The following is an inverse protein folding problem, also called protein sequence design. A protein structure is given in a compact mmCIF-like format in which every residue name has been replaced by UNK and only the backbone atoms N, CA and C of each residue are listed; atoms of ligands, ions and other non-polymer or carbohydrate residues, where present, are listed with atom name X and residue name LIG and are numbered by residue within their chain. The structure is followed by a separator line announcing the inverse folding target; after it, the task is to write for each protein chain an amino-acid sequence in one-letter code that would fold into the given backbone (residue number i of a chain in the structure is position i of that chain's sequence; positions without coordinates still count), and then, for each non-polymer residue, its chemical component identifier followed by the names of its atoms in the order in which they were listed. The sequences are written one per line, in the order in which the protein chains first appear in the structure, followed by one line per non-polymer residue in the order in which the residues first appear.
data_IF_650445420372
#
_entry.id   IF_650445420372
#
_cell.length_a   1.000
_cell.length_b   1.000
_cell.length_c   1.000
_cell.angle_alpha   90.00
_cell.angle_beta   90.00
_cell.angle_gamma   90.00
#
_symmetry.space_group_name_H-M   'P 1'
#
loop_
_entity.id
_entity.type
_entity.pdbx_description
1 polymer ?
#
# COMPACT_ATOMS: atom_id res chain seq x y z
N UNK A 1 -23.65 -14.21 35.15
CA UNK A 1 -22.61 -15.31 34.40
C UNK A 1 -23.04 -16.81 33.39
N UNK A 2 -23.44 -16.19 32.66
CA UNK A 2 -23.93 -16.92 31.44
C UNK A 2 -23.12 -17.24 30.49
N UNK A 3 -22.28 -18.28 30.18
CA UNK A 3 -21.58 -19.01 29.37
C UNK A 3 -23.11 -19.41 28.04
N UNK A 4 -22.63 -18.53 27.02
CA UNK A 4 -23.97 -19.23 25.95
C UNK A 4 -22.99 -19.93 25.03
N UNK A 5 -23.20 -21.84 25.54
CA UNK A 5 -22.43 -22.33 24.69
C UNK A 5 -23.14 -22.54 23.75
N UNK A 6 -21.56 -22.11 22.20
CA UNK A 6 -22.07 -22.14 21.14
C UNK A 6 -22.47 -24.00 21.03
N UNK A 7 -23.41 -23.99 20.81
CA UNK A 7 -23.95 -25.57 20.05
C UNK A 7 -23.73 -25.74 19.05
N UNK A 8 -22.56 -26.76 18.42
CA UNK A 8 -22.16 -26.64 17.05
C UNK A 8 -22.82 -28.17 16.60
N UNK A 9 -23.21 -28.61 15.38
CA UNK A 9 -23.28 -29.81 14.41
C UNK A 9 -22.10 -31.00 15.14
N UNK A 10 -20.95 -30.39 15.62
CA UNK A 10 -20.10 -31.61 16.02
C UNK A 10 -20.66 -32.05 17.24
N UNK A 11 -20.83 -31.52 18.33
CA UNK A 11 -22.20 -32.08 18.94
C UNK A 11 -22.57 -32.80 19.38
N UNK A 12 -24.30 -32.69 18.06
CA UNK A 12 -25.03 -33.21 17.49
C UNK A 12 -24.68 -34.58 16.72
N UNK A 13 -23.25 -34.41 16.32
CA UNK A 13 -22.64 -36.09 15.78
C UNK A 13 -22.16 -36.62 17.00
N UNK A 14 -21.41 -36.25 17.49
CA UNK A 14 -20.81 -36.73 19.24
C UNK A 14 -22.14 -37.91 19.93
N UNK A 15 -23.22 -36.91 20.01
CA UNK A 15 -24.12 -37.81 20.67
C UNK A 15 -25.32 -38.58 19.69
N UNK A 16 -25.59 -38.14 18.61
CA UNK A 16 -25.77 -39.43 17.66
C UNK A 16 -25.24 -40.31 17.35
N UNK A 17 -23.45 -40.66 17.58
CA UNK A 17 -22.69 -41.50 17.01
C UNK A 17 -22.60 -41.52 15.51
N UNK A 18 -22.33 -40.48 15.23
CA UNK A 18 -22.26 -40.31 13.55
C UNK A 18 -21.04 -38.94 12.98
N UNK A 19 -20.69 -39.28 11.94
CA UNK A 19 -19.75 -37.88 11.72
C UNK A 19 -20.66 -36.74 11.71
N UNK A 20 -20.39 -35.89 11.76
CA UNK A 20 -20.91 -33.79 11.28
C UNK A 20 -21.23 -34.02 9.80
N UNK A 21 -20.75 -34.56 8.69
CA UNK A 21 -21.35 -34.84 7.28
C UNK A 21 -22.03 -35.65 7.27
N UNK A 22 -22.29 -36.81 8.10
CA UNK A 22 -24.18 -37.60 8.38
C UNK A 22 -25.15 -35.93 8.98
N UNK A 23 -24.90 -35.88 9.89
CA UNK A 23 -25.57 -34.59 10.83
C UNK A 23 -26.11 -33.65 9.49
N UNK A 24 -25.26 -32.91 8.66
CA UNK A 24 -25.99 -32.28 7.82
C UNK A 24 -26.20 -32.61 6.46
N UNK A 25 -26.26 -33.79 6.45
CA UNK A 25 -27.39 -34.93 5.12
C UNK A 25 -28.54 -34.80 5.99
N UNK A 26 -28.62 -35.15 7.28
CA UNK A 26 -30.13 -35.34 7.99
C UNK A 26 -30.63 -33.89 7.55
N UNK A 27 -29.88 -32.85 8.38
CA UNK A 27 -30.63 -31.70 8.19
C UNK A 27 -31.16 -31.04 6.66
N UNK A 28 -30.63 -31.52 5.99
CA UNK A 28 -30.46 -31.44 4.36
C UNK A 28 -32.07 -32.28 4.20
N UNK A 29 -32.25 -33.68 4.42
CA UNK A 29 -33.05 -34.25 4.24
C UNK A 29 -32.59 -35.24 3.14
N UNK A 30 -31.31 -35.56 3.03
CA UNK A 30 -30.56 -36.00 1.61
C UNK A 30 -31.21 -37.66 1.26
N UNK A 31 -31.03 -38.15 0.29
CA UNK A 31 -32.08 -39.31 0.49
C UNK A 31 -31.21 -40.65 0.41
N UNK A 32 -29.85 -40.31 0.90
CA UNK A 32 -29.12 -41.52 1.03
C UNK A 32 -29.01 -41.66 2.73
N UNK A 33 -29.61 -41.05 3.09
CA UNK A 33 -29.32 -41.40 4.79
C UNK A 33 -30.42 -42.37 5.05
N UNK A 34 -29.95 -43.65 6.02
CA UNK A 34 -30.61 -44.43 6.66
C UNK A 34 -31.77 -43.93 7.62
N UNK A 35 -33.10 -43.95 7.71
CA UNK A 35 -34.45 -44.02 8.37
C UNK A 35 -34.20 -43.81 10.10
N UNK A 36 -33.30 -44.75 10.50
CA UNK A 36 -32.76 -44.94 11.92
C UNK A 36 -31.82 -44.29 12.21
N UNK A 37 -30.82 -43.80 11.17
CA UNK A 37 -29.88 -42.69 11.34
C UNK A 37 -30.08 -41.49 11.34
N UNK A 38 -31.35 -40.99 10.60
CA UNK A 38 -32.01 -39.68 10.19
C UNK A 38 -32.55 -39.40 11.80
N UNK A 39 -33.20 -40.32 12.55
CA UNK A 39 -34.04 -40.28 13.39
C UNK A 39 -32.95 -40.09 15.08
N UNK A 40 -31.69 -41.23 15.04
CA UNK A 40 -31.10 -41.07 15.73
C UNK A 40 -30.56 -39.50 16.28
N UNK A 41 -30.28 -38.25 14.62
CA UNK A 41 -29.50 -37.25 15.07
C UNK A 41 -30.93 -36.42 15.44
N UNK A 42 -31.94 -36.42 14.69
CA UNK A 42 -32.91 -35.63 15.48
C UNK A 42 -33.38 -35.72 16.72
N UNK A 43 -33.18 -37.35 17.41
CA UNK A 43 -33.15 -37.11 18.64
C UNK A 43 -32.04 -36.31 19.36
N UNK A 44 -30.81 -36.40 18.61
CA UNK A 44 -29.85 -35.85 19.77
C UNK A 44 -30.10 -34.78 19.27
N UNK A 45 -30.80 -33.87 18.05
CA UNK A 45 -30.86 -32.21 17.67
C UNK A 45 -31.85 -32.16 18.92
N UNK A 46 -32.91 -33.12 19.20
CA UNK A 46 -34.09 -32.13 20.15
C UNK A 46 -33.10 -32.41 21.91
N UNK A 47 -32.62 -32.84 22.17
CA UNK A 47 -32.00 -33.28 23.55
C UNK A 47 -30.89 -32.58 23.80
N UNK A 48 -29.98 -32.00 22.56
CA UNK A 48 -29.20 -30.37 23.07
C UNK A 48 -30.25 -29.41 22.33
N UNK A 49 -31.07 -29.06 22.19
CA UNK A 49 -32.20 -27.78 21.69
C UNK A 49 -31.17 -27.36 20.81
N UNK A 50 -30.83 -28.20 19.57
CA UNK A 50 -29.99 -27.64 18.29
C UNK A 50 -31.10 -27.22 17.27
N UNK A 51 -31.49 -26.44 16.91
CA UNK A 51 -32.27 -25.78 16.04
C UNK A 51 -30.97 -25.62 14.57
N UNK A 52 -31.32 -25.88 13.26
CA UNK A 52 -30.41 -25.75 12.63
C UNK A 52 -31.20 -24.14 12.30
N UNK A 53 -29.84 -23.70 12.03
CA UNK A 53 -30.46 -22.29 11.44
C UNK A 53 -30.69 -21.52 9.59
N UNK A 54 -31.87 -21.12 9.75
CA UNK A 54 -32.62 -21.65 8.15
C UNK A 54 -31.31 -20.77 7.52
N UNK A 55 -30.29 -20.27 7.65
CA UNK A 55 -29.56 -19.74 6.43
C UNK A 55 -28.65 -20.95 6.15
N UNK A 56 -29.31 -21.60 5.02
CA UNK A 56 -28.47 -22.73 4.43
C UNK A 56 -27.30 -21.85 3.58
N UNK A 57 -25.62 -21.92 4.18
CA UNK A 57 -24.89 -21.59 3.15
C UNK A 57 -24.50 -22.33 1.90
N UNK A 58 -25.77 -21.07 1.37
CA UNK A 58 -25.94 -21.68 -0.39
C UNK A 58 -24.05 -21.65 -0.60
N UNK A 59 -23.81 -21.58 -1.82
CA UNK A 59 -22.60 -21.35 -2.62
C UNK A 59 -22.34 -19.92 -2.54
N UNK A 60 -21.46 -19.37 -1.89
CA UNK A 60 -21.08 -17.92 -1.87
C UNK A 60 -21.32 -16.87 -3.03
N UNK A 61 -22.29 -16.66 -3.26
CA UNK A 61 -22.46 -15.29 -4.63
C UNK A 61 -20.96 -14.91 -5.21
N UNK A 62 -20.80 -15.61 -6.52
CA UNK A 62 -19.62 -14.79 -6.95
C UNK A 62 -19.95 -13.10 -7.27
N UNK A 63 -19.22 -12.20 -7.19
CA UNK A 63 -19.14 -11.08 -7.25
C UNK A 63 -20.10 -10.65 -8.32
N UNK A 64 -20.43 -11.66 -9.35
CA UNK A 64 -20.89 -11.37 -10.18
C UNK A 64 -22.54 -11.88 -10.11
N UNK A 65 -22.99 -12.58 -8.71
CA UNK A 65 -24.19 -13.06 -8.71
C UNK A 65 -24.97 -12.07 -7.66
N UNK A 66 -24.32 -11.23 -7.19
CA UNK A 66 -24.57 -10.09 -6.39
C UNK A 66 -25.75 -9.14 -7.14
N UNK A 67 -27.07 -9.07 -6.65
CA UNK A 67 -28.01 -7.91 -7.34
C UNK A 67 -28.29 -6.43 -7.24
N UNK A 68 -26.93 -6.22 -6.81
CA UNK A 68 -26.33 -4.80 -5.91
C UNK A 68 -24.99 -4.98 -6.52
N UNK A 69 -25.10 -3.48 -7.05
CA UNK A 69 -23.18 -3.17 -7.08
C UNK A 69 -22.29 -3.09 -6.26
N UNK A 70 -21.36 -3.44 -6.19
CA UNK A 70 -20.10 -3.72 -5.01
C UNK A 70 -20.05 -2.28 -4.79
N UNK A 71 -19.75 -1.69 -3.77
CA UNK A 71 -19.61 -0.50 -3.62
C UNK A 71 -18.22 -0.44 -2.22
N UNK A 72 -16.92 -0.10 -3.12
CA UNK A 72 -15.39 -0.13 -2.32
C UNK A 72 -14.91 1.78 -1.99
N UNK A 73 -14.89 1.59 -0.96
CA UNK A 73 -14.26 2.91 -0.74
C UNK A 73 -12.76 3.28 -0.77
N UNK A 74 -12.24 4.56 -1.50
CA UNK A 74 -10.42 5.13 -1.59
C UNK A 74 -10.39 6.29 -0.32
N UNK A 75 -10.34 5.51 0.73
CA UNK A 75 -9.68 6.53 2.07
C UNK A 75 -8.83 7.00 1.77
N UNK A 76 -8.63 8.28 1.90
CA UNK A 76 -7.02 8.89 2.19
C UNK A 76 -6.89 9.56 3.29
N UNK A 77 -5.63 9.37 4.12
CA UNK A 77 -5.84 9.21 5.77
C UNK A 77 -4.68 10.39 5.93
N UNK A 78 -4.97 11.17 6.85
CA UNK A 78 -3.74 11.91 8.00
C UNK A 78 -2.93 12.87 6.52
N UNK A 79 -3.76 13.48 5.49
CA UNK A 79 -2.96 14.39 5.16
C UNK A 79 -4.17 15.70 5.45
N UNK A 80 -2.87 16.47 5.97
CA UNK A 80 -3.55 18.32 6.81
C UNK A 80 -4.23 19.08 5.43
N UNK A 81 -3.01 19.12 4.12
CA UNK A 81 -3.45 19.83 3.15
C UNK A 81 -3.82 18.76 1.81
N UNK A 82 -4.69 19.07 1.00
CA UNK A 82 -5.39 18.56 0.05
C UNK A 82 -3.71 18.50 -1.39
N UNK A 83 -2.95 18.11 -0.39
CA UNK A 83 -1.65 18.05 -1.56
C UNK A 83 -1.89 16.74 -2.84
N UNK A 84 -2.32 17.13 -3.71
CA UNK A 84 -1.96 16.17 -5.08
C UNK A 84 -1.10 16.29 -5.63
N UNK A 85 -0.55 14.92 -5.58
CA UNK A 85 0.64 15.07 -6.24
C UNK A 85 0.60 14.23 -7.73
N UNK A 86 1.59 14.58 -8.58
CA UNK A 86 1.14 14.20 -9.69
C UNK A 86 1.18 12.27 -9.88
N UNK A 87 1.92 11.83 -8.87
CA UNK A 87 1.69 10.31 -8.43
C UNK A 87 0.11 10.25 -7.89
N UNK A 88 0.10 10.53 -6.94
CA UNK A 88 -1.34 11.08 -6.58
C UNK A 88 -2.33 10.81 -6.91
N UNK A 89 -2.49 12.14 -8.19
CA UNK A 89 -3.45 12.11 -9.28
C UNK A 89 -3.27 10.77 -10.15
N UNK A 90 -2.08 10.00 -10.63
CA UNK A 90 -1.99 8.42 -11.23
C UNK A 90 -2.85 7.42 -10.72
N UNK A 91 -2.24 7.49 -9.34
CA UNK A 91 -3.20 6.68 -8.23
C UNK A 91 -5.09 6.44 -8.42
N UNK A 92 -5.17 7.82 -8.23
CA UNK A 92 -6.56 7.87 -8.16
C UNK A 92 -7.29 7.61 -10.05
N UNK A 93 -6.60 7.84 -10.90
CA UNK A 93 -6.99 7.50 -11.98
C UNK A 93 -7.22 6.09 -12.56
N UNK A 94 -5.93 5.43 -11.74
CA UNK A 94 -6.05 4.01 -11.83
C UNK A 94 -7.36 3.25 -11.47
N UNK A 95 -6.92 3.47 -10.42
CA UNK A 95 -8.23 3.57 -9.01
C UNK A 95 -9.32 3.46 -9.69
N UNK A 96 -9.56 4.66 -10.21
CA UNK A 96 -11.83 5.04 -10.89
C UNK A 96 -11.57 4.26 -12.09
N UNK A 97 -10.35 4.41 -13.30
CA UNK A 97 -10.43 3.35 -14.12
C UNK A 97 -11.01 1.49 -13.83
N UNK A 98 -10.59 1.09 -13.36
CA UNK A 98 -10.84 -0.24 -13.01
C UNK A 98 -11.80 -0.28 -12.14
N UNK A 99 -12.06 0.55 -11.08
CA UNK A 99 -13.64 0.73 -10.37
C UNK A 99 -14.47 0.58 -11.54
N UNK A 100 -14.38 1.28 -12.71
CA UNK A 100 -15.67 1.85 -13.78
C UNK A 100 -15.59 0.15 -14.69
N UNK A 101 -14.23 -0.39 -15.35
CA UNK A 101 -14.47 -1.47 -16.09
C UNK A 101 -15.07 -2.73 -15.27
N UNK A 102 -14.93 -2.89 -13.59
CA UNK A 102 -15.71 -3.61 -12.31
C UNK A 102 -17.23 -3.59 -12.32
N UNK A 103 -17.73 -2.31 -12.50
CA UNK A 103 -18.99 -1.71 -12.37
C UNK A 103 -19.10 -1.70 -11.02
N UNK A 104 -17.87 -0.95 -10.37
CA UNK A 104 -17.87 -0.68 -8.92
C UNK A 104 -18.62 0.71 -8.91
N UNK A 105 -19.22 1.29 -7.12
CA UNK A 105 -19.22 2.28 -7.07
C UNK A 105 -18.31 2.13 -6.50
N UNK A 106 -17.66 3.64 -6.81
CA UNK A 106 -16.51 4.14 -6.11
C UNK A 106 -16.35 5.31 -5.73
N UNK A 107 -16.58 5.31 -4.07
CA UNK A 107 -16.55 6.43 -3.00
C UNK A 107 -15.34 7.00 -2.41
N UNK A 108 -15.23 8.31 -2.85
CA UNK A 108 -14.15 9.08 -2.09
C UNK A 108 -13.97 9.54 -0.64
N UNK A 109 -13.09 8.95 -0.32
CA UNK A 109 -12.97 10.05 1.23
C UNK A 109 -11.62 10.68 1.32
N UNK A 110 -11.58 11.67 2.12
CA UNK A 110 -10.64 12.40 2.92
C UNK A 110 -10.91 12.70 3.89
N UNK A 111 -10.15 11.47 5.19
CA UNK A 111 -9.97 11.78 6.59
C UNK A 111 -8.36 12.15 6.36
N UNK A 112 -8.42 13.69 6.90
CA UNK A 112 -7.41 14.49 7.72
C UNK A 112 -6.47 13.90 8.78
N UNK A 113 -7.58 13.68 9.53
CA UNK A 113 -7.02 13.51 11.33
C UNK A 113 -7.19 11.97 11.09
N UNK A 114 -6.29 10.92 11.54
CA UNK A 114 -6.43 9.70 11.20
C UNK A 114 -7.13 9.15 12.54
N UNK A 115 -7.57 10.14 13.59
CA UNK A 115 -7.48 9.81 14.82
C UNK A 115 -9.47 10.24 14.84
N UNK A 116 -9.68 10.72 13.72
CA UNK A 116 -10.86 11.00 13.65
C UNK A 116 -12.25 10.14 12.96
N UNK A 117 -13.06 9.59 13.74
CA UNK A 117 -14.07 8.78 13.16
C UNK A 117 -15.39 9.06 11.85
N UNK A 118 -14.99 9.61 10.64
CA UNK A 118 -16.49 10.08 10.08
C UNK A 118 -17.46 9.16 10.16
N UNK A 119 -18.51 9.58 10.39
CA UNK A 119 -19.52 9.23 10.74
C UNK A 119 -20.44 8.47 9.79
N UNK A 120 -19.96 9.23 8.04
CA UNK A 120 -20.56 8.81 6.89
C UNK A 120 -19.95 7.54 6.26
N UNK A 121 -18.39 7.34 6.40
CA UNK A 121 -17.64 6.31 5.87
C UNK A 121 -18.54 4.88 6.65
N UNK A 122 -19.04 5.03 7.94
CA UNK A 122 -19.87 4.03 8.82
C UNK A 122 -20.69 3.68 8.46
N UNK A 123 -21.38 4.32 7.90
CA UNK A 123 -23.01 4.02 7.77
C UNK A 123 -23.48 3.22 6.64
N UNK A 124 -22.59 3.51 5.37
CA UNK A 124 -22.73 2.75 4.39
C UNK A 124 -22.13 1.18 4.48
N UNK A 125 -22.98 0.32 3.36
CA UNK A 125 -22.63 -1.10 3.58
C UNK A 125 -21.36 -1.54 2.07
N UNK A 126 -19.89 -0.92 2.84
CA UNK A 126 -19.01 -0.89 1.82
C UNK A 126 -18.71 -2.87 1.56
N UNK A 127 -18.03 -2.97 0.43
CA UNK A 127 -17.87 -4.52 0.25
C UNK A 127 -16.32 -4.57 0.64
N UNK A 128 -15.69 -3.15 0.28
CA UNK A 128 -14.02 -3.17 0.46
C UNK A 128 -13.29 -1.60 0.69
N UNK A 129 -12.49 -1.90 0.70
CA UNK A 129 -11.98 -0.13 1.05
C UNK A 129 -10.78 -0.33 0.35
N UNK A 130 -9.94 0.53 -0.17
CA UNK A 130 -8.64 1.50 -0.82
C UNK A 130 -8.40 1.96 0.28
N UNK A 131 -6.79 1.74 1.10
CA UNK A 131 -6.35 2.59 2.43
C UNK A 131 -5.10 3.46 1.57
N UNK A 132 -4.70 4.19 1.80
CA UNK A 132 -3.50 5.46 1.31
C UNK A 132 -3.41 6.57 2.34
N UNK A 133 -2.02 6.53 2.68
CA UNK A 133 -1.56 7.60 3.67
C UNK A 133 -1.37 6.64 5.13
N UNK A 134 -2.09 7.44 5.89
CA UNK A 134 -1.16 7.31 7.39
C UNK A 134 -1.76 6.07 7.94
N UNK A 135 -1.38 5.23 9.08
CA UNK A 135 -2.39 4.61 9.69
C UNK A 135 -3.66 5.20 10.21
N UNK A 136 -4.58 4.58 10.58
CA UNK A 136 -5.62 5.21 11.02
C UNK A 136 -5.49 4.58 12.71
N UNK A 137 -6.40 5.98 13.19
CA UNK A 137 -6.49 5.33 15.28
C UNK A 137 -7.20 4.22 15.28
N UNK A 138 -6.79 4.01 16.52
CA UNK A 138 -8.04 2.74 17.09
C UNK A 138 -8.79 2.24 16.93
N UNK A 139 -10.29 3.11 16.88
CA UNK A 139 -11.38 2.85 16.69
C UNK A 139 -12.09 2.87 15.21
N UNK A 140 -11.19 3.66 14.41
CA UNK A 140 -11.00 3.75 12.92
C UNK A 140 -10.58 2.15 12.37
N UNK A 141 -9.27 1.75 12.92
CA UNK A 141 -8.65 0.63 12.72
C UNK A 141 -9.41 -0.30 13.17
N UNK A 142 -9.93 -0.74 13.96
CA UNK A 142 -10.90 -1.96 14.76
C UNK A 142 -12.03 -1.94 13.56
N UNK A 143 -12.91 -1.07 13.11
CA UNK A 143 -13.86 -1.19 11.78
C UNK A 143 -13.52 -1.48 10.79
N UNK A 144 -12.63 -0.69 10.30
CA UNK A 144 -11.86 -0.74 8.95
C UNK A 144 -11.54 -1.65 8.56
N UNK A 145 -10.82 -3.39 9.53
CA UNK A 145 -10.20 -4.36 9.72
C UNK A 145 -11.74 -5.67 9.48
N UNK A 146 -12.90 -4.93 9.53
CA UNK A 146 -14.29 -5.90 9.33
C UNK A 146 -14.28 -5.79 7.68
N UNK A 147 -13.88 -5.13 7.17
CA UNK A 147 -13.93 -5.08 5.79
C UNK A 147 -12.43 -5.43 4.82
N UNK A 148 -12.59 -6.02 3.81
CA UNK A 148 -11.38 -6.25 2.49
C UNK A 148 -10.94 -4.73 2.86
N UNK A 149 -9.45 -5.31 2.88
CA UNK A 149 -8.55 -4.23 2.84
C UNK A 149 -7.39 -4.00 1.82
N UNK A 150 -7.54 -3.31 1.08
CA UNK A 150 -5.83 -2.81 0.61
C UNK A 150 -5.06 -1.47 0.48
N UNK A 151 -3.76 -1.74 0.98
CA UNK A 151 -3.32 0.07 1.03
C UNK A 151 -2.70 0.18 -0.35
N UNK A 152 -2.24 1.14 -0.69
CA UNK A 152 -2.02 1.48 -1.51
C UNK A 152 -0.72 2.19 -1.31
N UNK A 153 0.65 2.62 -2.22
CA UNK A 153 1.89 2.97 -2.11
C UNK A 153 2.92 2.79 -0.53
N UNK A 154 3.91 2.29 -0.67
CA UNK A 154 4.90 2.69 0.57
C UNK A 154 3.86 3.90 1.64
N UNK A 155 4.26 3.84 2.97
CA UNK A 155 3.63 4.42 4.35
C UNK A 155 4.93 4.92 4.92
N UNK A 156 4.88 5.69 5.76
CA UNK A 156 5.88 5.97 6.98
C UNK A 156 6.17 4.32 7.97
N UNK A 157 4.84 3.59 8.29
CA UNK A 157 5.19 2.59 8.71
C UNK A 157 4.55 1.65 8.02
N UNK A 158 4.97 0.41 8.02
CA UNK A 158 4.64 -0.86 7.34
C UNK A 158 2.87 -1.06 8.32
N UNK A 159 1.88 -1.54 7.31
CA UNK A 159 0.81 -1.61 7.57
C UNK A 159 0.82 -3.48 8.36
N UNK A 160 0.13 -3.67 9.28
CA UNK A 160 0.01 -4.60 9.70
C UNK A 160 -0.96 -5.36 9.25
N UNK A 161 -1.94 -4.77 8.96
CA UNK A 161 -3.19 -5.55 8.14
C UNK A 161 -3.51 -5.12 6.67
N UNK A 162 -4.12 -6.38 6.29
CA UNK A 162 -4.73 -5.40 5.01
C UNK A 162 -3.53 -5.90 3.46
N UNK A 163 -4.31 -6.52 2.56
CA UNK A 163 -2.99 -6.19 1.57
C UNK A 163 -2.38 -5.17 1.41
N UNK A 164 -1.22 -5.42 0.27
CA UNK A 164 -0.64 -4.19 -0.02
C UNK A 164 -0.17 -4.19 -1.97
N UNK A 165 -0.58 -2.95 -2.50
CA UNK A 165 0.09 -2.97 -3.56
C UNK A 165 0.98 -1.70 -3.59
N UNK A 166 2.26 -1.87 -4.22
CA UNK A 166 3.39 -0.52 -3.92
C UNK A 166 4.37 -0.47 -4.94
N UNK A 167 5.48 0.24 -5.94
CA UNK A 167 6.30 -0.05 -6.36
C UNK A 167 7.19 -1.03 -5.67
N UNK A 168 7.65 -1.25 -6.81
CA UNK A 168 8.97 -2.60 -5.82
C UNK A 168 10.07 -1.15 -5.39
N UNK A 169 10.10 -1.21 -3.99
CA UNK A 169 11.62 -0.06 -4.00
C UNK A 169 12.34 -0.72 -3.55
N UNK A 170 13.01 -1.75 -3.69
CA UNK A 170 14.64 -2.32 -4.15
C UNK A 170 14.70 -1.77 -5.39
N UNK A 171 13.78 -2.41 -6.54
CA UNK A 171 14.32 -2.20 -8.13
C UNK A 171 14.42 -0.43 -7.86
N UNK A 172 13.57 0.40 -7.66
CA UNK A 172 14.25 1.66 -7.44
C UNK A 172 15.50 2.20 -7.24
N UNK A 173 15.84 1.77 -6.16
CA UNK A 173 17.27 1.98 -5.40
C UNK A 173 18.47 1.57 -6.56
N UNK A 174 18.00 0.27 -6.76
CA UNK A 174 18.98 -0.56 -7.93
C UNK A 174 19.01 0.34 -9.39
N UNK A 175 18.11 0.51 -9.92
CA UNK A 175 17.93 1.05 -11.32
C UNK A 175 18.48 2.51 -11.18
N UNK A 176 18.42 3.57 -10.08
CA UNK A 176 19.17 4.83 -9.82
C UNK A 176 20.40 4.50 -9.94
N UNK A 177 21.37 3.25 -8.93
CA UNK A 177 22.64 3.05 -8.66
C UNK A 177 23.16 2.49 -10.09
N UNK A 178 22.59 1.48 -10.80
CA UNK A 178 22.94 0.87 -11.63
C UNK A 178 22.93 2.67 -13.06
N UNK A 179 22.12 3.18 -13.05
CA UNK A 179 22.07 3.91 -13.99
C UNK A 179 23.59 5.10 -13.75
N UNK A 180 23.32 5.24 -12.87
CA UNK A 180 24.68 6.60 -12.38
C UNK A 180 26.17 5.46 -12.95
N UNK A 181 26.46 4.10 -12.33
CA UNK A 181 27.16 3.62 -12.34
C UNK A 181 27.79 3.49 -14.22
N UNK A 182 26.78 3.03 -14.58
CA UNK A 182 26.92 3.17 -16.20
C UNK A 182 27.16 4.34 -17.26
N UNK A 183 27.43 5.43 -16.19
CA UNK A 183 27.36 7.04 -16.60
C UNK A 183 28.83 6.96 -16.03
N UNK A 184 29.86 6.31 -15.17
CA UNK A 184 30.95 6.27 -14.92
C UNK A 184 30.87 6.98 -13.52
N UNK A 185 30.26 6.69 -12.65
CA UNK A 185 30.09 7.76 -11.18
C UNK A 185 30.72 6.31 -10.28
N UNK A 186 31.82 6.89 -9.33
CA UNK A 186 32.16 5.73 -8.51
C UNK A 186 31.73 6.53 -7.06
N UNK A 187 31.38 7.49 -6.76
CA UNK A 187 31.08 8.06 -5.53
C UNK A 187 29.51 9.00 -6.13
N UNK A 188 28.75 8.02 -5.33
CA UNK A 188 27.34 8.32 -5.00
C UNK A 188 27.02 9.06 -3.73
N UNK A 189 25.63 9.77 -4.16
CA UNK A 189 25.11 10.17 -2.30
C UNK A 189 23.46 10.19 -3.01
N UNK A 190 22.42 9.25 -2.15
CA UNK A 190 21.28 9.07 -1.63
C UNK A 190 21.03 10.33 -1.11
N UNK A 191 19.99 11.34 -1.53
CA UNK A 191 19.17 12.42 -0.60
C UNK A 191 18.08 12.40 -0.47
N UNK A 192 17.58 12.41 1.07
CA UNK A 192 16.41 11.92 1.95
C UNK A 192 15.91 12.89 2.84
N UNK A 193 15.09 13.93 2.62
CA UNK A 193 14.42 15.01 3.71
C UNK A 193 13.57 14.18 4.45
N UNK A 194 12.85 12.57 4.38
CA UNK A 194 11.73 11.86 5.00
C UNK A 194 12.81 10.81 5.41
N UNK A 195 13.13 10.56 6.65
CA UNK A 195 14.00 9.58 6.97
C UNK A 195 12.83 8.54 7.76
N UNK A 196 11.51 8.99 8.04
CA UNK A 196 10.82 8.17 8.53
C UNK A 196 9.78 7.33 7.25
N UNK A 197 9.62 7.99 6.16
CA UNK A 197 9.00 7.06 4.99
C UNK A 197 9.69 5.92 4.75
N UNK A 198 8.96 4.83 4.72
CA UNK A 198 9.44 3.37 4.63
C UNK A 198 10.03 3.49 3.74
N UNK A 199 8.98 4.00 2.65
CA UNK A 199 9.54 3.57 1.02
C UNK A 199 11.10 4.12 0.53
N UNK A 200 10.91 5.57 0.64
CA UNK A 200 12.15 6.08 0.24
C UNK A 200 13.85 5.94 1.56
N UNK A 201 13.43 4.88 2.43
CA UNK A 201 14.24 4.70 3.12
C UNK A 201 14.92 2.80 2.38
N UNK A 202 13.68 2.16 1.92
CA UNK A 202 13.93 1.02 1.67
C UNK A 202 15.06 1.31 -0.22
N UNK A 203 14.51 2.55 -0.70
CA UNK A 203 14.97 3.23 -1.88
C UNK A 203 16.54 3.62 -1.84
N UNK A 204 17.23 4.23 -0.78
CA UNK A 204 18.34 4.45 -0.14
C UNK A 204 18.95 3.30 -0.10
N UNK A 205 18.51 2.21 0.68
CA UNK A 205 19.11 1.13 1.52
C UNK A 205 19.30 -0.14 0.28
N UNK A 206 18.64 0.01 -0.67
CA UNK A 206 18.76 -0.96 -2.00
C UNK A 206 19.92 0.47 -3.13
N UNK A 207 19.69 1.31 -2.85
CA UNK A 207 20.87 2.06 -3.93
C UNK A 207 22.08 1.98 -3.15
N UNK A 208 22.41 2.15 -2.05
CA UNK A 208 23.68 2.17 -1.20
C UNK A 208 23.95 0.53 -1.50
N UNK A 209 23.61 -0.70 -1.36
CA UNK A 209 23.99 -1.57 -1.44
C UNK A 209 24.47 -1.70 -3.13
N UNK A 210 23.38 -1.50 -3.74
CA UNK A 210 23.94 -1.61 -5.43
C UNK A 210 25.28 -1.36 -5.66
N UNK A 211 25.43 0.29 -5.04
CA UNK A 211 26.87 0.80 -5.25
C UNK A 211 27.71 0.44 -4.41
N UNK A 212 27.61 -0.54 -3.49
CA UNK A 212 28.59 -0.90 -2.51
C UNK A 212 29.15 -2.38 -3.49
N UNK A 213 28.38 -3.09 -3.77
CA UNK A 213 28.15 -4.71 -4.47
C UNK A 213 29.30 -4.27 -5.97
N UNK A 214 28.78 -2.97 -6.30
CA UNK A 214 29.98 -2.27 -7.73
C UNK A 214 30.85 -1.89 -7.08
N UNK A 215 31.91 -2.05 -6.07
CA UNK A 215 32.48 -1.58 -5.32
C UNK A 215 32.51 0.60 -5.22
N UNK A 216 31.58 1.11 -5.50
CA UNK A 216 31.44 2.56 -5.49
C UNK A 216 31.11 2.62 -3.97
N UNK A 217 31.49 3.97 -3.50
CA UNK A 217 31.49 4.68 -2.45
C UNK A 217 30.01 5.24 -2.85
N UNK A 218 29.15 5.18 -1.53
CA UNK A 218 27.72 5.77 -1.59
C UNK A 218 27.69 6.57 0.03
N UNK A 219 27.51 8.08 -0.02
CA UNK A 219 27.09 8.51 1.50
C UNK A 219 25.41 8.96 1.17
N UNK A 220 25.32 8.70 2.73
CA UNK A 220 23.91 9.03 2.97
C UNK A 220 24.06 10.92 3.54
N UNK A 221 22.91 11.51 2.45
CA UNK A 221 22.73 12.86 2.71
C UNK A 221 21.36 12.79 3.30
N UNK A 222 21.05 12.28 4.72
CA UNK A 222 19.76 12.17 5.14
C UNK A 222 19.61 13.50 6.48
N UNK A 223 18.57 13.89 6.81
CA UNK A 223 18.53 14.66 8.19
C UNK A 223 18.91 13.90 9.68
N UNK A 224 19.39 14.57 10.33
CA UNK A 224 20.21 13.90 11.40
C UNK A 224 18.85 13.96 12.45
N UNK A 225 17.60 15.00 12.32
CA UNK A 225 16.85 14.87 13.47
C UNK A 225 15.20 14.95 12.77
N UNK A 226 14.45 13.92 13.81
CA UNK A 226 13.39 13.21 12.55
C UNK A 226 12.50 14.73 12.91
N UNK A 227 12.02 14.71 11.86
CA UNK A 227 10.46 15.68 12.08
C UNK A 227 9.40 15.59 13.52
N UNK A 228 8.79 16.62 13.60
CA UNK A 228 7.91 16.35 14.54
C UNK A 228 7.26 15.83 14.12
N UNK A 229 6.39 14.91 15.25
CA UNK A 229 5.53 14.02 15.32
C UNK A 229 3.90 14.51 14.35
N UNK A 230 3.58 14.80 14.17
CA UNK A 230 2.58 15.65 13.90
C UNK A 230 1.76 15.42 12.64
N UNK A 231 2.42 15.09 11.80
CA UNK A 231 1.95 14.78 10.53
C UNK A 231 2.62 14.09 9.84
N UNK A 232 1.35 13.25 8.93
CA UNK A 232 1.87 12.04 7.85
C UNK A 232 2.68 12.81 6.55
N UNK A 233 2.20 13.50 6.32
CA UNK A 233 3.01 14.32 4.79
C UNK A 233 3.73 15.54 5.64
N UNK A 234 5.00 15.94 5.44
CA UNK A 234 5.15 16.43 5.51
C UNK A 234 6.39 17.71 4.54
N UNK A 235 5.88 19.59 5.42
CA UNK A 235 6.43 20.36 4.18
C UNK A 235 7.95 20.31 4.36
N UNK A 236 8.48 20.43 3.47
CA UNK A 236 9.95 20.57 3.00
C UNK A 236 10.28 22.15 2.89
N UNK A 237 11.16 22.22 4.13
CA UNK A 237 11.15 24.11 4.16
C UNK A 237 12.67 23.91 3.27
N UNK A 238 12.65 25.03 2.96
CA UNK A 238 13.81 25.53 2.10
C UNK A 238 15.60 25.28 3.18
N UNK A 239 15.01 25.58 4.45
CA UNK A 239 15.96 25.27 5.47
C UNK A 239 16.78 24.02 5.73
N UNK A 240 15.75 22.84 5.14
CA UNK A 240 16.21 21.66 5.76
C UNK A 240 16.78 21.25 4.14
N UNK A 241 16.20 22.01 2.90
CA UNK A 241 17.10 21.76 1.68
C UNK A 241 18.25 22.35 2.21
N UNK A 242 18.46 23.49 2.48
CA UNK A 242 19.89 24.40 2.69
C UNK A 242 21.34 23.46 3.66
N UNK A 243 20.34 22.55 4.71
CA UNK A 243 21.05 21.88 5.71
C UNK A 243 21.87 20.66 4.68
N UNK A 244 20.77 19.88 4.05
CA UNK A 244 21.25 19.05 3.25
C UNK A 244 22.25 19.47 1.71
N UNK A 245 21.87 20.37 1.54
CA UNK A 245 23.13 20.94 0.77
C UNK A 245 24.42 21.04 1.68
N UNK A 246 24.29 21.70 2.54
CA UNK A 246 25.53 21.82 3.29
C UNK A 246 26.51 20.85 3.70
N UNK A 247 25.43 19.88 4.07
CA UNK A 247 25.94 18.45 4.58
C UNK A 247 26.73 17.95 3.22
N UNK A 248 26.11 17.90 1.96
CA UNK A 248 26.84 17.47 0.47
C UNK A 248 27.89 18.55 0.05
N UNK A 249 28.20 19.29 0.35
CA UNK A 249 29.05 20.06 0.08
C UNK A 249 30.10 20.06 1.10
N UNK A 250 30.13 19.42 2.04
CA UNK A 250 31.18 19.17 2.76
C UNK A 250 31.68 17.83 2.40
N UNK A 251 31.42 17.23 1.76
CA UNK A 251 32.00 15.74 0.90
C UNK A 251 33.04 16.11 0.51
N UNK A 252 34.35 14.99 0.84
CA UNK A 252 35.32 15.02 0.36
C UNK A 252 35.95 13.90 0.26
N UNK A 253 36.26 13.00 -1.00
CA UNK A 253 35.80 14.52 -2.27
C UNK A 253 34.33 13.47 -2.53
N UNK A 254 33.93 14.68 -2.99
CA UNK A 254 32.62 14.71 -3.35
C UNK A 254 31.79 14.03 -4.39
N UNK A 255 30.98 13.19 -4.07
CA UNK A 255 29.81 12.99 -4.66
C UNK A 255 29.44 12.99 -6.09
N UNK A 256 29.47 12.55 -7.01
CA UNK A 256 29.19 13.17 -8.35
C UNK A 256 28.13 12.85 -9.13
N UNK A 257 27.71 11.26 -8.05
CA UNK A 257 25.94 10.67 -8.73
C UNK A 257 25.25 10.77 -7.74
N UNK A 258 23.62 11.36 -7.74
CA UNK A 258 22.84 11.70 -7.03
C UNK A 258 22.01 11.20 -6.78
N UNK A 259 21.28 10.29 -6.01
CA UNK A 259 19.75 9.79 -5.97
C UNK A 259 18.77 10.79 -5.11
N UNK A 260 18.21 11.64 -5.33
CA UNK A 260 16.84 11.92 -4.80
C UNK A 260 15.90 11.45 -4.84
N UNK A 261 15.38 11.20 -3.25
CA UNK A 261 13.97 10.30 -2.89
C UNK A 261 12.71 10.20 -3.57
N UNK A 262 12.13 11.54 -4.69
CA UNK A 262 11.26 12.04 -4.94
C UNK A 262 11.48 13.27 -5.86
N UNK A 263 10.77 13.68 -6.30
CA UNK A 263 10.74 15.31 -7.37
C UNK A 263 10.34 16.26 -6.69
N UNK A 264 9.88 15.99 -6.01
CA UNK A 264 9.68 17.65 -4.99
C UNK A 264 10.95 18.08 -4.15
N UNK A 265 11.37 16.80 -3.65
CA UNK A 265 13.03 16.97 -2.84
C UNK A 265 13.87 17.88 -4.26
N UNK A 266 14.00 17.20 -5.25
CA UNK A 266 15.27 17.43 -6.39
C UNK A 266 14.29 18.74 -6.96
N UNK A 267 13.14 19.30 -6.87
CA UNK A 267 12.93 20.52 -7.76
C UNK A 267 13.43 21.51 -6.09
N UNK A 268 13.50 21.63 -5.44
CA UNK A 268 13.84 22.05 -4.30
C UNK A 268 15.85 22.00 -4.21
N UNK A 269 15.84 20.77 -3.92
CA UNK A 269 17.80 20.76 -4.44
C UNK A 269 19.07 20.79 -5.13
N UNK A 270 18.12 20.69 -6.40
CA UNK A 270 18.80 20.73 -7.77
C UNK A 270 19.33 22.50 -7.75
N UNK A 271 18.36 23.29 -7.93
CA UNK A 271 18.15 25.27 -7.80
C UNK A 271 19.83 25.14 -6.44
N UNK A 272 19.22 24.62 -5.20
CA UNK A 272 20.53 25.24 -3.94
C UNK A 272 21.56 24.84 -4.83
N UNK A 273 21.89 23.77 -4.84
CA UNK A 273 22.77 23.19 -5.22
C UNK A 273 23.65 24.61 -6.18
N UNK A 274 23.33 24.70 -7.66
CA UNK A 274 23.44 25.41 -8.71
C UNK A 274 23.77 26.82 -7.76
N UNK A 275 22.72 27.27 -7.12
CA UNK A 275 23.18 28.32 -6.08
C UNK A 275 24.64 28.54 -5.45
N UNK A 276 24.45 26.92 -5.23
CA UNK A 276 26.47 27.35 -4.52
C UNK A 276 27.49 27.02 -5.30
N UNK A 277 27.45 27.18 -6.90
CA UNK A 277 28.20 26.64 -7.88
C UNK A 277 28.46 25.57 -8.47
N UNK A 278 28.04 24.62 -7.71
CA UNK A 278 27.65 23.44 -8.36
C UNK A 278 27.16 23.21 -9.51
N UNK A 279 28.02 22.62 -11.06
CA UNK A 279 27.39 22.28 -11.93
C UNK A 279 26.79 20.80 -12.61
N UNK A 280 25.76 20.87 -12.24
CA UNK A 280 24.73 19.62 -12.79
C UNK A 280 25.19 19.60 -14.41
N UNK A 281 24.82 17.99 -14.65
CA UNK A 281 24.70 18.06 -16.16
C UNK A 281 26.11 16.82 -16.20
N UNK A 282 25.79 16.14 -17.58
CA UNK A 282 27.07 15.10 -18.09
C UNK A 282 28.02 15.74 -17.90
N UNK A 283 28.72 14.44 -17.48
CA UNK A 283 30.16 14.62 -16.93
C UNK A 283 30.45 15.59 -15.53
N UNK A 284 29.12 15.60 -15.30
CA UNK A 284 29.42 16.47 -13.66
C UNK A 284 28.78 16.04 -12.87
N UNK A 285 28.24 16.53 -12.22
CA UNK A 285 27.10 16.02 -10.94
C UNK A 285 25.42 15.56 -11.79
N UNK A 286 25.44 14.48 -11.81
CA UNK A 286 24.15 14.01 -12.54
C UNK A 286 23.60 13.46 -11.17
N UNK A 287 21.97 13.64 -11.76
CA UNK A 287 21.17 13.30 -10.32
C UNK A 287 19.80 12.31 -11.07
N UNK A 288 19.57 11.54 -10.55
CA UNK A 288 18.77 10.92 -10.54
C UNK A 288 17.01 11.17 -9.88
N UNK A 289 16.19 11.39 -10.04
CA UNK A 289 14.70 11.20 -9.61
C UNK A 289 13.97 10.64 -9.31
N UNK A 290 12.63 10.82 -8.80
CA UNK A 290 11.57 9.41 -8.43
C UNK A 290 10.28 9.90 -8.40
N UNK A 291 9.51 9.31 -9.28
CA UNK A 291 8.22 9.48 -9.20
C UNK A 291 7.19 9.81 -10.58
N UNK A 292 8.20 10.28 -11.34
CA UNK A 292 7.56 10.68 -12.31
C UNK A 292 6.86 11.65 -12.51
N UNK A 293 6.96 12.99 -11.84
CA UNK A 293 6.28 13.90 -11.74
C UNK A 293 6.53 15.20 -12.63
N UNK A 294 6.35 14.94 -13.56
CA UNK A 294 6.81 16.38 -14.35
C UNK A 294 6.79 17.61 -14.22
N UNK A 295 5.50 17.99 -13.37
CA UNK A 295 5.44 19.41 -12.98
C UNK A 295 6.35 20.11 -11.87
N UNK A 296 6.73 19.53 -11.33
CA UNK A 296 8.16 19.27 -10.33
C UNK A 296 9.49 19.80 -11.36
N UNK A 297 9.37 19.40 -12.39
CA UNK A 297 10.69 18.98 -13.19
C UNK A 297 11.07 20.19 -14.21
N UNK A 298 9.87 20.80 -14.77
CA UNK A 298 9.59 21.05 -15.90
C UNK A 298 10.62 22.85 -15.91
N UNK A 299 10.84 23.38 -14.51
CA UNK A 299 11.65 24.28 -14.51
C UNK A 299 13.19 23.88 -14.38
N UNK A 300 13.59 22.66 -14.03
CA UNK A 300 14.83 22.07 -13.84
C UNK A 300 15.56 21.90 -14.94
N UNK A 301 16.88 22.58 -15.01
CA UNK A 301 17.93 22.48 -16.26
C UNK A 301 19.41 22.24 -15.66
N UNK A 302 20.12 20.92 -16.17
CA UNK A 302 19.06 19.86 -17.13
C UNK A 302 17.91 19.21 -16.34
N UNK A 303 17.32 18.34 -17.02
CA UNK A 303 16.13 17.91 -16.52
C UNK A 303 16.44 16.51 -15.65
N UNK A 304 16.65 16.27 -14.45
CA UNK A 304 16.95 14.78 -14.09
C UNK A 304 17.02 13.79 -14.48
N UNK A 305 17.67 12.78 -14.53
CA UNK A 305 17.03 11.51 -15.00
C UNK A 305 16.08 11.02 -13.99
N UNK A 306 14.99 10.74 -14.60
CA UNK A 306 13.77 9.98 -13.65
C UNK A 306 13.15 8.83 -13.91
N UNK A 307 12.72 7.62 -12.62
CA UNK A 307 12.19 6.25 -12.48
C UNK A 307 10.43 6.93 -12.13
N UNK A 308 9.70 6.33 -13.07
CA UNK A 308 8.47 6.10 -12.82
C UNK A 308 8.21 4.66 -12.05
N UNK A 309 7.21 5.15 -11.19
CA UNK A 309 6.76 4.26 -10.04
C UNK A 309 5.93 3.51 -10.69
N UNK A 310 5.41 4.03 -12.03
CA UNK A 310 4.03 3.89 -12.40
C UNK A 310 2.41 3.37 -11.29
N UNK A 311 2.58 4.86 -10.96
CA UNK A 311 1.54 4.80 -9.67
C UNK A 311 -0.18 4.59 -10.72
N UNK A 312 -0.68 4.89 -11.43
CA UNK A 312 -1.42 4.29 -12.27
C UNK A 312 -2.05 3.14 -12.28
N UNK A 313 -1.02 2.17 -12.65
CA UNK A 313 -0.92 0.69 -12.75
C UNK A 313 -0.80 0.33 -11.47
N UNK A 314 -0.08 1.01 -10.36
CA UNK A 314 -0.80 0.43 -8.90
C UNK A 314 -1.73 0.73 -8.50
N UNK A 315 -2.61 1.84 -8.83
CA UNK A 315 -4.10 2.06 -8.81
C UNK A 315 -5.09 1.28 -8.91
N UNK A 316 -4.61 0.48 -10.38
CA UNK A 316 -5.42 -0.54 -11.50
C UNK A 316 -5.05 -1.59 -10.05
N UNK A 317 -3.79 -1.90 -10.21
CA UNK A 317 -3.78 -3.38 -9.47
C UNK A 317 -4.67 -3.76 -7.86
N UNK A 318 -4.57 -2.26 -7.61
CA UNK A 318 -4.86 -2.46 -6.12
C UNK A 318 -6.53 -2.75 -6.06
N UNK A 319 -7.42 -2.21 -7.21
CA UNK A 319 -8.63 -2.71 -7.51
C UNK A 319 -8.46 -4.49 -7.70
N UNK A 320 -7.95 -4.85 -8.94
CA UNK A 320 -7.78 -6.22 -8.97
C UNK A 320 -7.39 -6.62 -7.67
N UNK A 321 -6.58 -6.73 -6.79
CA UNK A 321 -6.51 -7.31 -5.70
C UNK A 321 -7.50 -7.40 -4.84
N UNK A 322 -8.31 -6.21 -4.48
CA UNK A 322 -9.20 -6.27 -3.66
C UNK A 322 -10.16 -7.20 -4.42
N UNK A 323 -10.64 -7.04 -5.45
CA UNK A 323 -11.46 -7.82 -6.14
C UNK A 323 -11.21 -9.13 -5.47
N UNK A 324 -9.74 -9.59 -5.82
CA UNK A 324 -8.87 -11.04 -5.70
C UNK A 324 -9.51 -11.34 -3.84
N UNK A 325 -9.24 -10.87 -3.34
CA UNK A 325 -9.80 -10.60 -1.75
C UNK A 325 -11.07 -10.46 -1.17
N UNK A 326 -12.02 -10.25 -2.06
CA UNK A 326 -13.51 -10.53 -1.84
C UNK A 326 -13.94 -11.95 -2.43
N UNK A 327 -13.06 -12.41 -2.78
CA UNK A 327 -13.63 -13.88 -3.88
C UNK A 327 -13.07 -14.71 -2.85
N UNK A 328 -11.50 -14.08 -2.58
CA UNK A 328 -10.82 -15.39 -1.15
C UNK A 328 -10.51 -14.84 0.24
N UNK A 329 -12.16 -14.40 0.87
CA UNK A 329 -12.16 -14.13 2.06
C UNK A 329 -11.52 -14.93 2.89
N UNK A 330 -11.34 -16.83 2.63
CA UNK A 330 -10.99 -17.81 3.73
C UNK A 330 -9.27 -17.45 3.55
N UNK A 331 -8.78 -17.14 2.76
CA UNK A 331 -7.15 -16.59 3.05
C UNK A 331 -6.47 -15.32 4.34
N UNK A 332 -6.55 -16.07 5.27
CA UNK A 332 -6.12 -15.40 5.86
C UNK A 332 -4.40 -14.53 6.02
N UNK A 333 -3.78 -15.00 4.46
CA UNK A 333 -2.36 -14.20 4.64
C UNK A 333 -2.57 -12.81 3.81
N UNK A 334 -1.56 -12.34 4.61
CA UNK A 334 -1.37 -10.95 3.71
C UNK A 334 -0.58 -10.97 2.64
N UNK A 335 -1.43 -10.47 1.54
CA UNK A 335 -0.69 -10.48 0.17
C UNK A 335 0.47 -8.95 -0.05
N UNK A 336 1.36 -8.73 -0.53
CA UNK A 336 2.34 -7.81 -0.79
C UNK A 336 2.67 -8.09 -2.59
N UNK A 337 2.18 -6.99 -3.32
CA UNK A 337 2.38 -7.08 -4.28
C UNK A 337 3.12 -5.72 -4.81
N UNK A 338 4.66 -5.81 -5.84
CA UNK A 338 4.97 -4.90 -6.03
C UNK A 338 5.04 -4.65 -7.59
N UNK A 339 5.17 -3.15 -8.14
CA UNK A 339 4.71 -3.02 -9.50
C UNK A 339 6.33 -2.56 -9.50
N UNK A 340 7.24 -3.36 -10.65
CA UNK A 340 8.46 -2.99 -11.68
C UNK A 340 7.98 -1.22 -12.14
N UNK A 341 9.04 -0.92 -11.26
CA UNK A 341 9.34 0.14 -11.66
C UNK A 341 10.30 0.91 -13.09
N UNK A 342 10.57 1.73 -13.61
CA UNK A 342 11.08 1.35 -14.63
C UNK A 342 11.94 2.76 -14.93
N UNK A 343 13.01 3.42 -15.94
CA UNK A 343 14.06 4.79 -16.09
C UNK A 343 13.39 5.12 -16.99
N UNK A 344 13.19 6.37 -17.01
CA UNK A 344 12.73 7.41 -18.12
C UNK A 344 14.29 8.46 -18.11
N UNK A 345 14.81 7.97 -19.49
CA UNK A 345 16.12 8.83 -19.84
C UNK A 345 15.63 10.37 -20.13
N UNK A 346 16.09 11.07 -19.27
CA UNK A 346 16.30 12.47 -20.30
C UNK A 346 16.79 12.30 -21.34
N UNK A 347 16.57 13.75 -22.44
CA UNK A 347 16.66 13.55 -23.26
C UNK A 347 18.05 14.99 -23.15
N UNK A 348 19.19 14.67 -22.39
CA UNK A 348 19.80 15.20 -22.53
C UNK A 348 20.98 15.74 -23.53
#
# INVERSE_FOLDING_TARGET
MYLCSIMSITRVAKLAGVSSSTVSRVINNHPRVAPDTAESVRKAMQKLGYTPSDRRPGPKPSLRSRTGATTIAFVVLGTTRNRSTPAFEGLVAGVSQAARQHNFNLVFSHIPDPEELPSRILSDRLDGVLLHGALPGKELLERLRKVPAVWLMGNRRRPEWGDQVMPDGYEVGELAAKHLLSRGHRRLAFFNLDTKHWALRLYGHAFAATATDAGAVCEMVEREKPLSSSGYWQEYSMELVEDAVRQYLALSPRPSGIFVADDMQVAMFQPALQRQGVVIGTGKVEIVSCNNETPYLIGLHPTPTEIDIRAESIGRRAVEQLIWRLEHPQIAERIVTTIEPFIIKSDA
#
